data_IF_872407081731
#
_entry.id   IF_872407081731
#
_cell.length_a   1.000
_cell.length_b   1.000
_cell.length_c   1.000
_cell.angle_alpha   90.00
_cell.angle_beta   90.00
_cell.angle_gamma   90.00
#
_symmetry.space_group_name_H-M   'P 1'
#
loop_
_entity.id
_entity.type
_entity.pdbx_description
1 polymer ?
#
# COMPACT_ATOMS: atom_id res chain seq x y z
N UNK A 1 32.66 -2.11 16.70
CA UNK A 1 32.81 -3.50 17.22
C UNK A 1 31.99 -3.34 18.87
N UNK A 2 31.09 -2.50 19.33
CA UNK A 2 30.53 -2.26 20.70
C UNK A 2 30.14 -3.99 21.15
N UNK A 3 29.62 -4.59 20.80
CA UNK A 3 29.62 -6.24 21.02
C UNK A 3 30.95 -7.08 20.91
N UNK A 4 31.49 -6.89 20.63
CA UNK A 4 33.13 -7.72 20.62
C UNK A 4 33.50 -6.99 21.80
N UNK A 5 33.45 -5.67 22.03
CA UNK A 5 34.68 -5.48 23.24
C UNK A 5 33.54 -5.79 24.34
N UNK A 6 31.87 -5.64 24.80
CA UNK A 6 31.57 -6.77 25.98
C UNK A 6 32.31 -7.83 26.39
N UNK A 7 32.64 -8.75 25.45
CA UNK A 7 33.25 -9.89 25.46
C UNK A 7 34.46 -10.01 26.25
N UNK A 8 35.64 -8.81 25.55
CA UNK A 8 36.86 -8.38 26.00
C UNK A 8 36.47 -7.89 28.18
N UNK A 9 35.21 -6.99 27.68
CA UNK A 9 35.74 -6.55 29.14
C UNK A 9 35.23 -7.27 30.13
N UNK A 10 34.21 -8.36 29.61
CA UNK A 10 34.10 -9.56 30.47
C UNK A 10 34.91 -10.46 31.19
N UNK A 11 35.69 -11.30 30.16
CA UNK A 11 36.94 -11.56 30.13
C UNK A 11 37.79 -11.22 31.54
N UNK A 12 38.23 -9.73 31.20
CA UNK A 12 38.83 -9.45 31.79
C UNK A 12 38.28 -8.90 33.47
N UNK A 13 37.08 -8.94 33.09
CA UNK A 13 36.12 -8.57 34.82
C UNK A 13 36.50 -9.76 35.66
N UNK A 14 35.69 -11.60 34.95
CA UNK A 14 35.87 -12.66 35.20
C UNK A 14 37.01 -13.08 35.67
N UNK A 15 38.18 -13.07 35.13
CA UNK A 15 39.58 -13.62 35.21
C UNK A 15 39.91 -12.69 36.34
N UNK A 16 40.09 -10.88 36.37
CA UNK A 16 40.15 -10.10 37.13
C UNK A 16 39.55 -10.63 38.99
N UNK A 17 38.12 -10.70 38.41
CA UNK A 17 37.99 -11.18 40.30
C UNK A 17 38.20 -12.59 40.75
N UNK A 18 38.05 -13.25 39.74
CA UNK A 18 38.83 -14.65 40.25
C UNK A 18 40.05 -14.56 40.97
N UNK A 19 41.21 -13.47 40.21
CA UNK A 19 42.89 -13.64 40.74
C UNK A 19 42.42 -12.61 42.29
N UNK A 20 41.49 -11.75 42.11
CA UNK A 20 41.33 -11.30 43.24
C UNK A 20 40.86 -11.69 44.53
N UNK A 21 39.55 -13.08 44.36
CA UNK A 21 39.03 -13.99 45.13
C UNK A 21 39.79 -15.24 45.45
N UNK A 22 40.23 -15.78 44.78
CA UNK A 22 41.35 -17.03 45.34
C UNK A 22 42.79 -16.56 44.55
N UNK A 23 43.69 -16.60 45.00
CA UNK A 23 45.03 -16.22 44.97
C UNK A 23 45.62 -17.60 44.90
N UNK A 24 45.28 -18.70 45.89
CA UNK A 24 46.01 -19.78 45.70
C UNK A 24 45.43 -20.53 44.61
N UNK A 25 44.59 -20.37 43.74
CA UNK A 25 43.91 -21.24 42.35
C UNK A 25 45.09 -21.31 41.22
N UNK A 26 45.82 -21.67 41.11
CA UNK A 26 46.47 -21.79 39.79
C UNK A 26 45.17 -22.56 38.43
N UNK A 27 45.44 -20.99 38.08
CA UNK A 27 43.80 -20.93 36.67
C UNK A 27 44.73 -22.23 35.21
N UNK A 28 44.23 -23.49 35.17
CA UNK A 28 44.94 -24.22 34.13
C UNK A 28 44.62 -23.98 32.93
N UNK A 29 45.53 -24.01 31.74
CA UNK A 29 44.86 -23.57 30.40
C UNK A 29 43.49 -24.23 30.02
N UNK A 30 43.09 -25.14 30.10
CA UNK A 30 41.80 -25.71 29.96
C UNK A 30 40.82 -25.28 30.41
N UNK A 31 40.84 -24.82 31.73
CA UNK A 31 39.77 -24.23 32.85
C UNK A 31 39.47 -22.82 31.55
N UNK A 32 40.84 -21.99 31.57
CA UNK A 32 41.05 -20.77 31.00
C UNK A 32 39.89 -20.61 29.30
N UNK A 33 40.53 -21.47 29.01
CA UNK A 33 39.86 -21.95 27.39
C UNK A 33 38.67 -22.73 27.87
N UNK A 34 37.63 -22.98 28.38
CA UNK A 34 36.62 -23.30 28.61
C UNK A 34 35.86 -22.07 28.85
N UNK A 35 36.32 -21.35 29.84
CA UNK A 35 35.81 -20.18 30.24
C UNK A 35 35.62 -18.64 29.34
N UNK A 36 36.77 -18.64 28.55
CA UNK A 36 36.90 -17.77 27.13
C UNK A 36 35.77 -18.51 25.94
N UNK A 37 35.63 -19.57 26.40
CA UNK A 37 34.76 -19.99 25.11
C UNK A 37 33.40 -19.92 25.52
N UNK A 38 32.67 -20.39 26.62
CA UNK A 38 31.19 -20.42 27.20
C UNK A 38 31.24 -18.02 26.95
N UNK A 39 31.85 -17.56 27.25
CA UNK A 39 31.84 -16.12 26.79
C UNK A 39 31.55 -15.52 25.61
N UNK A 40 32.04 -16.50 24.80
CA UNK A 40 32.46 -16.40 23.42
C UNK A 40 31.02 -17.14 22.62
N UNK A 41 29.97 -17.90 23.13
CA UNK A 41 29.49 -17.85 22.79
C UNK A 41 27.98 -17.12 22.93
N UNK A 42 28.04 -16.63 24.61
CA UNK A 42 27.05 -15.96 24.91
C UNK A 42 27.28 -14.34 24.16
N UNK A 43 28.05 -14.34 23.54
CA UNK A 43 28.22 -12.93 22.24
C UNK A 43 27.09 -13.20 21.24
N UNK A 44 27.11 -14.60 20.76
CA UNK A 44 26.26 -14.93 19.51
C UNK A 44 25.19 -14.52 19.75
N UNK A 45 24.45 -15.29 21.07
CA UNK A 45 23.42 -15.35 21.92
C UNK A 45 22.66 -13.63 21.89
N UNK A 46 23.83 -13.03 22.56
CA UNK A 46 23.35 -11.54 22.28
C UNK A 46 23.21 -10.80 21.24
N UNK A 47 24.14 -11.18 20.56
CA UNK A 47 23.86 -10.57 18.98
C UNK A 47 22.84 -10.95 18.17
N UNK A 48 22.71 -12.13 18.25
CA UNK A 48 21.07 -12.64 18.04
C UNK A 48 20.22 -12.46 18.59
N UNK A 49 19.94 -11.88 20.21
CA UNK A 49 19.03 -11.48 20.61
C UNK A 49 18.64 -9.66 20.02
N UNK A 50 19.77 -9.13 19.74
CA UNK A 50 19.59 -7.71 19.38
C UNK A 50 19.17 -7.52 17.67
N UNK A 51 19.56 -8.14 17.13
CA UNK A 51 19.15 -8.47 15.95
C UNK A 51 18.05 -8.55 15.57
N UNK A 52 17.41 -10.11 16.28
CA UNK A 52 15.87 -10.22 16.67
C UNK A 52 14.75 -9.00 17.27
N UNK A 53 15.27 -8.06 18.03
CA UNK A 53 14.89 -7.03 18.58
C UNK A 53 14.72 -5.91 17.62
N UNK A 54 15.01 -5.71 16.65
CA UNK A 54 15.48 -4.65 15.70
C UNK A 54 14.71 -5.19 14.07
N UNK A 55 15.08 -6.51 13.65
CA UNK A 55 14.02 -7.03 12.83
C UNK A 55 12.44 -6.96 13.21
N UNK A 56 12.05 -7.13 14.35
CA UNK A 56 10.90 -6.96 14.87
C UNK A 56 9.96 -6.14 14.56
N UNK A 57 10.41 -4.61 14.89
CA UNK A 57 10.11 -3.16 14.81
C UNK A 57 9.88 -3.34 12.86
N UNK A 58 11.06 -3.32 12.28
CA UNK A 58 10.89 -3.27 11.17
C UNK A 58 9.84 -4.37 10.77
N UNK A 59 9.25 -5.59 10.76
CA UNK A 59 8.47 -6.34 10.59
C UNK A 59 7.09 -5.69 10.54
N UNK A 60 6.97 -5.55 12.09
CA UNK A 60 5.66 -4.73 12.36
C UNK A 60 5.06 -3.79 11.61
N UNK A 61 6.06 -2.61 11.50
CA UNK A 61 6.05 -1.45 10.43
C UNK A 61 5.74 -1.86 9.30
N UNK A 62 5.79 -2.38 8.84
CA UNK A 62 5.47 -3.27 7.13
C UNK A 62 4.04 -4.09 7.46
N UNK A 63 4.05 -4.71 8.19
CA UNK A 63 2.76 -5.40 8.35
C UNK A 63 1.75 -4.52 8.72
N UNK A 64 2.13 -3.27 9.51
CA UNK A 64 0.59 -2.11 9.80
C UNK A 64 0.80 -1.32 8.42
N UNK A 65 1.63 -1.46 7.69
CA UNK A 65 1.18 -0.40 5.93
C UNK A 65 0.45 -1.52 5.52
N UNK A 66 0.68 -3.12 5.56
CA UNK A 66 -0.19 -3.91 4.85
C UNK A 66 -1.89 -3.66 5.47
N UNK A 67 -1.76 -4.19 6.24
CA UNK A 67 -3.19 -3.78 7.01
C UNK A 67 -3.60 -2.77 6.74
N UNK A 68 -2.96 -1.47 7.43
CA UNK A 68 -3.36 0.07 6.63
C UNK A 68 -4.52 0.21 5.74
N UNK A 69 -3.85 -0.79 3.99
CA UNK A 69 -3.90 -0.47 3.04
C UNK A 69 -4.95 -1.91 2.82
N UNK A 70 -5.18 -3.32 3.19
CA UNK A 70 -5.97 -3.69 3.59
C UNK A 70 -7.38 -3.57 4.00
N UNK A 71 -7.14 -2.46 5.08
CA UNK A 71 -8.49 -2.21 5.75
C UNK A 71 -9.06 -0.50 5.49
N UNK A 72 -8.24 -0.28 4.19
CA UNK A 72 -8.92 0.69 3.55
C UNK A 72 -10.14 1.10 2.70
N UNK A 73 -11.25 2.30 2.75
CA UNK A 73 -12.27 1.89 2.82
C UNK A 73 -12.67 2.05 1.15
N UNK A 74 -13.03 0.70 0.28
CA UNK A 74 -13.22 0.07 -0.83
C UNK A 74 -14.36 1.57 -1.05
N UNK A 75 -14.20 2.46 -2.31
CA UNK A 75 -15.15 3.21 -3.01
C UNK A 75 -16.42 2.37 -3.34
N UNK A 76 -17.34 3.23 -2.56
CA UNK A 76 -19.25 2.38 -3.05
C UNK A 76 -19.07 1.93 -4.02
N UNK A 77 -20.05 0.63 -4.38
CA UNK A 77 -19.93 -0.41 -5.25
C UNK A 77 -20.65 0.38 -6.49
N UNK A 78 -20.00 0.52 -7.60
CA UNK A 78 -20.12 1.17 -8.72
C UNK A 78 -21.81 0.88 -8.85
N UNK A 79 -22.31 2.30 -9.29
CA UNK A 79 -23.94 2.68 -9.60
C UNK A 79 -23.96 1.28 -10.86
N UNK A 80 -25.34 0.27 -10.07
CA UNK A 80 -25.36 -1.30 -10.16
C UNK A 80 -25.57 -0.98 -11.57
N UNK A 81 -25.11 -1.62 -12.55
CA UNK A 81 -24.96 -1.57 -13.79
C UNK A 81 -26.17 -2.81 -14.04
N UNK A 82 -27.38 -2.27 -14.32
CA UNK A 82 -28.48 -3.25 -14.79
C UNK A 82 -28.60 -3.79 -15.61
N UNK A 83 -27.89 -5.07 -15.71
CA UNK A 83 -27.57 -5.70 -16.93
C UNK A 83 -29.23 -6.14 -17.42
N UNK A 84 -30.09 -5.80 -17.10
CA UNK A 84 -31.61 -5.80 -18.32
C UNK A 84 -32.24 -4.99 -17.96
N UNK A 85 -31.97 -3.74 -18.66
CA UNK A 85 -32.71 -2.55 -18.56
C UNK A 85 -32.99 -2.33 -20.22
N UNK A 86 -34.41 -2.11 -20.56
CA UNK A 86 -34.88 -1.94 -21.97
C UNK A 86 -33.72 -0.90 -22.78
N UNK A 87 -33.25 0.06 -22.04
CA UNK A 87 -32.30 1.27 -22.34
C UNK A 87 -30.44 0.89 -22.09
N UNK A 88 -30.47 0.05 -22.74
CA UNK A 88 -28.85 -0.17 -22.66
C UNK A 88 -27.81 0.81 -23.74
N UNK A 89 -27.11 1.32 -22.85
CA UNK A 89 -25.92 2.67 -23.88
C UNK A 89 -26.77 3.76 -23.25
N UNK A 90 -27.47 3.90 -22.01
CA UNK A 90 -28.18 4.95 -21.53
C UNK A 90 -26.96 5.74 -20.43
N UNK A 91 -26.69 6.99 -20.45
CA UNK A 91 -26.00 7.73 -19.14
C UNK A 91 -27.09 9.02 -19.28
N UNK A 92 -27.20 9.12 -17.72
CA UNK A 92 -28.00 9.78 -17.02
C UNK A 92 -27.44 10.27 -16.00
N UNK A 93 -27.29 11.50 -15.64
CA UNK A 93 -26.83 12.45 -14.51
C UNK A 93 -27.76 13.55 -14.19
N UNK A 94 -28.23 13.37 -12.70
CA UNK A 94 -29.30 15.03 -12.49
C UNK A 94 -28.55 15.71 -11.45
N UNK A 95 -28.10 17.07 -11.32
CA UNK A 95 -27.39 17.95 -10.74
C UNK A 95 -26.31 16.76 -10.34
N UNK A 96 -25.16 16.28 -10.56
CA UNK A 96 -24.10 15.37 -9.94
C UNK A 96 -23.32 16.53 -9.74
N UNK A 97 -22.66 16.21 -8.34
CA UNK A 97 -21.32 16.84 -8.08
C UNK A 97 -20.08 15.71 -7.91
N UNK A 98 -18.96 15.81 -8.08
CA UNK A 98 -18.11 14.73 -8.45
C UNK A 98 -16.38 15.61 -7.64
N UNK A 99 -16.45 14.38 -7.00
CA UNK A 99 -14.88 14.46 -6.18
C UNK A 99 -13.89 12.98 -6.15
N UNK A 100 -12.63 13.27 -6.27
CA UNK A 100 -11.87 12.72 -6.32
C UNK A 100 -11.78 11.54 -4.64
N UNK A 101 -12.14 12.41 -3.51
CA UNK A 101 -11.98 12.16 -2.19
C UNK A 101 -12.92 12.18 -1.82
N UNK A 102 -13.73 10.72 -1.02
CA UNK A 102 -14.84 10.79 -0.17
C UNK A 102 -15.16 12.22 0.70
N UNK A 103 -16.80 12.65 0.98
CA UNK A 103 -16.72 13.94 2.34
C UNK A 103 -16.17 13.58 3.85
N UNK A 104 -15.86 12.25 3.85
CA UNK A 104 -15.36 12.22 5.06
C UNK A 104 -13.82 12.71 5.61
N UNK A 105 -12.96 13.83 4.50
CA UNK A 105 -11.90 13.68 4.61
C UNK A 105 -11.56 15.66 4.51
N UNK A 106 -12.84 16.12 5.46
CA UNK A 106 -13.60 16.96 5.45
C UNK A 106 -12.63 18.44 4.48
N UNK A 107 -11.91 18.14 3.19
CA UNK A 107 -11.34 18.49 1.90
C UNK A 107 -11.78 18.04 1.33
N UNK A 108 -12.82 17.69 0.48
CA UNK A 108 -13.76 17.08 -0.50
C UNK A 108 -14.28 18.52 -1.21
N UNK A 109 -13.23 18.98 -2.02
CA UNK A 109 -13.86 19.93 -3.25
C UNK A 109 -14.18 19.52 -4.79
N UNK A 110 -15.47 19.08 -5.17
CA UNK A 110 -15.89 19.29 -6.26
C UNK A 110 -15.33 19.63 -7.11
N UNK A 111 -14.89 18.74 -7.97
CA UNK A 111 -14.10 19.19 -9.06
C UNK A 111 -15.21 19.34 -10.70
N UNK A 112 -15.90 18.30 -10.41
CA UNK A 112 -17.45 18.85 -11.37
C UNK A 112 -18.22 19.12 -10.49
N UNK A 113 -19.12 20.36 -10.97
CA UNK A 113 -20.29 20.66 -10.07
C UNK A 113 -21.47 20.77 -11.09
N UNK A 114 -22.37 20.16 -10.20
CA UNK A 114 -24.43 20.79 -11.01
C UNK A 114 -24.19 19.85 -12.30
N UNK A 115 -23.34 18.98 -12.70
CA UNK A 115 -23.47 17.95 -13.97
C UNK A 115 -24.50 17.73 -14.19
N UNK A 116 -25.46 18.05 -15.34
CA UNK A 116 -26.48 17.32 -15.53
C UNK A 116 -26.61 17.22 -17.10
N UNK A 117 -26.93 15.22 -17.64
CA UNK A 117 -26.66 15.33 -18.90
C UNK A 117 -27.42 14.34 -18.92
N UNK A 118 -27.95 13.73 -20.39
CA UNK A 118 -28.56 12.48 -20.97
C UNK A 118 -28.68 12.58 -22.49
N UNK A 119 -28.01 10.75 -22.29
CA UNK A 119 -27.06 10.52 -23.33
C UNK A 119 -27.97 9.52 -24.02
N UNK A 120 -28.76 9.03 -25.05
CA UNK A 120 -29.74 8.14 -25.35
C UNK A 120 -29.43 7.39 -25.98
N UNK A 121 -29.31 5.94 -26.27
CA UNK A 121 -28.60 4.81 -27.05
C UNK A 121 -28.41 4.80 -28.01
N UNK A 122 -27.71 4.79 -29.02
CA UNK A 122 -27.10 5.11 -30.12
C UNK A 122 -26.83 6.12 -30.85
N UNK A 123 -27.06 7.61 -29.92
CA UNK A 123 -26.40 8.55 -29.80
C UNK A 123 -24.22 8.50 -29.90
N UNK A 124 -24.16 10.00 -30.86
CA UNK A 124 -23.09 9.62 -30.95
C UNK A 124 -22.54 11.23 -30.45
N UNK A 125 -22.02 11.53 -29.45
CA UNK A 125 -21.85 12.62 -28.09
C UNK A 125 -20.29 13.20 -28.40
N UNK A 126 -20.10 14.71 -28.91
CA UNK A 126 -18.41 14.99 -28.49
C UNK A 126 -18.52 15.81 -27.53
N UNK A 127 -17.14 15.60 -26.09
CA UNK A 127 -17.38 16.84 -25.30
C UNK A 127 -16.14 17.71 -25.70
N UNK A 128 -16.32 18.98 -25.93
CA UNK A 128 -15.37 20.16 -25.88
C UNK A 128 -14.98 20.86 -25.22
N UNK A 129 -14.00 21.97 -24.92
CA UNK A 129 -13.46 22.59 -23.68
C UNK A 129 -12.40 22.50 -23.13
N UNK A 130 -11.97 23.62 -22.69
CA UNK A 130 -10.60 24.27 -22.59
C UNK A 130 -9.61 23.21 -21.72
N UNK A 131 -8.91 23.23 -21.73
CA UNK A 131 -7.37 22.54 -20.78
C UNK A 131 -8.14 22.98 -19.58
N UNK A 132 -8.18 21.59 -18.56
CA UNK A 132 -8.81 22.06 -17.60
C UNK A 132 -9.76 22.50 -16.98
N UNK A 133 -10.58 22.05 -17.97
CA UNK A 133 -12.55 22.31 -17.40
C UNK A 133 -12.85 20.71 -16.90
N UNK A 134 -11.78 19.84 -16.84
CA UNK A 134 -13.03 18.49 -16.22
C UNK A 134 -13.71 17.62 -17.12
N UNK A 135 -12.60 17.97 -18.23
CA UNK A 135 -13.85 17.01 -19.27
C UNK A 135 -12.85 15.23 -18.93
N UNK A 136 -11.71 15.18 -19.05
CA UNK A 136 -11.43 13.59 -18.29
C UNK A 136 -12.36 13.22 -17.28
N UNK A 137 -12.06 14.17 -15.88
CA UNK A 137 -12.95 14.07 -14.94
C UNK A 137 -14.28 13.27 -15.15
N UNK A 138 -15.56 13.90 -16.24
CA UNK A 138 -16.33 13.40 -16.72
C UNK A 138 -16.58 12.15 -17.47
N UNK A 139 -15.28 12.08 -18.21
CA UNK A 139 -14.89 10.44 -18.16
C UNK A 139 -15.24 9.69 -17.02
N UNK A 140 -13.78 9.72 -16.20
CA UNK A 140 -13.77 9.32 -14.77
C UNK A 140 -15.47 9.07 -13.93
N UNK A 141 -16.09 10.49 -13.86
CA UNK A 141 -17.48 9.90 -13.50
C UNK A 141 -18.26 8.69 -13.83
N UNK A 142 -18.40 9.14 -15.32
CA UNK A 142 -19.26 7.88 -16.12
C UNK A 142 -18.78 6.40 -16.02
N UNK A 143 -17.20 6.14 -16.12
CA UNK A 143 -17.21 5.50 -15.73
C UNK A 143 -17.03 4.64 -14.10
N UNK A 144 -17.45 5.70 -13.10
CA UNK A 144 -17.56 5.52 -11.97
C UNK A 144 -16.58 5.71 -10.95
N UNK A 145 -15.63 5.96 -11.64
CA UNK A 145 -13.73 6.39 -10.52
C UNK A 145 -14.28 7.60 -9.74
N UNK A 146 -15.10 8.09 -10.01
CA UNK A 146 -14.98 9.66 -9.07
C UNK A 146 -16.51 9.43 -8.00
N UNK A 147 -16.12 9.68 -6.83
CA UNK A 147 -17.18 10.07 -5.98
C UNK A 147 -17.91 11.03 -5.94
N UNK A 148 -19.81 10.20 -6.47
CA UNK A 148 -21.02 11.54 -6.28
C UNK A 148 -21.42 11.83 -5.21
N UNK A 149 -20.96 12.96 -4.52
CA UNK A 149 -21.03 13.93 -3.37
C UNK A 149 -22.86 14.09 -3.05
N UNK A 150 -23.46 14.66 -4.90
CA UNK A 150 -24.80 15.39 -4.79
C UNK A 150 -25.30 14.73 -5.80
N UNK A 151 -26.46 14.38 -6.21
CA UNK A 151 -27.18 14.18 -7.38
C UNK A 151 -27.47 12.41 -7.46
N UNK A 152 -27.72 12.54 -8.91
CA UNK A 152 -27.75 11.00 -9.03
C UNK A 152 -27.56 10.62 -10.41
N UNK A 153 -26.58 9.44 -10.67
CA UNK A 153 -25.88 9.25 -11.78
C UNK A 153 -26.43 7.53 -11.94
N UNK A 154 -26.86 7.63 -13.16
CA UNK A 154 -27.18 5.83 -13.84
C UNK A 154 -26.51 5.71 -15.54
N UNK A 155 -25.60 4.83 -15.38
CA UNK A 155 -24.78 4.19 -16.60
C UNK A 155 -25.52 2.81 -16.51
N UNK A 156 -25.97 2.78 -17.90
CA UNK A 156 -26.83 1.58 -18.01
C UNK A 156 -26.02 0.63 -19.43
N UNK A 157 -25.68 -0.18 -18.98
CA UNK A 157 -24.85 -1.52 -19.78
C UNK A 157 -23.49 -1.69 -19.68
N UNK A 158 -22.58 -2.03 -20.31
CA UNK A 158 -21.04 -2.55 -20.84
C UNK A 158 -21.00 -1.23 -21.16
N UNK A 159 -18.82 -0.77 -20.60
CA UNK A 159 -18.51 0.57 -20.62
C UNK A 159 -17.33 -0.32 -21.83
N UNK A 160 -16.97 0.09 -22.61
CA UNK A 160 -15.60 0.55 -23.36
C UNK A 160 -14.72 1.34 -22.92
N UNK A 161 -13.73 1.85 -21.91
CA UNK A 161 -12.79 3.17 -22.01
C UNK A 161 -11.35 2.50 -22.40
N UNK A 162 -11.02 3.92 -23.35
CA UNK A 162 -9.43 4.27 -23.92
C UNK A 162 -9.35 5.14 -23.57
N UNK A 163 -8.19 5.26 -22.98
CA UNK A 163 -7.40 6.11 -21.87
C UNK A 163 -6.47 6.88 -22.56
N UNK A 164 -6.33 8.34 -22.28
CA UNK A 164 -5.47 9.41 -23.01
C UNK A 164 -4.10 8.65 -23.18
N UNK A 165 -3.38 8.16 -21.77
CA UNK A 165 -1.99 7.32 -22.16
C UNK A 165 -3.03 5.91 -22.13
N UNK A 166 -2.06 5.52 -23.59
CA UNK A 166 -2.25 3.75 -23.61
C UNK A 166 -1.77 2.94 -22.35
N UNK A 167 -2.49 2.05 -21.89
CA UNK A 167 -1.46 1.30 -20.82
C UNK A 167 -1.61 -0.21 -21.65
N UNK A 168 0.14 -0.50 -22.12
CA UNK A 168 0.53 -1.66 -22.64
C UNK A 168 1.08 -2.65 -22.14
N UNK A 169 0.45 -3.72 -21.88
CA UNK A 169 1.23 -4.49 -20.99
C UNK A 169 2.93 -5.30 -21.63
N UNK A 170 3.39 -6.03 -20.96
CA UNK A 170 4.80 -6.51 -21.36
C UNK A 170 4.93 -7.37 -21.59
N UNK A 171 3.69 -8.34 -22.92
CA UNK A 171 3.12 -9.45 -23.62
C UNK A 171 3.12 -9.17 -25.12
N UNK A 172 2.88 -9.85 -26.33
CA UNK A 172 3.43 -9.82 -27.57
C UNK A 172 1.74 -8.47 -28.22
N UNK A 173 1.87 -7.98 -28.78
CA UNK A 173 0.97 -7.12 -29.72
C UNK A 173 -0.89 -7.79 -29.87
N UNK A 174 -0.61 -9.08 -30.27
CA UNK A 174 -1.71 -9.58 -29.85
C UNK A 174 -2.36 -10.28 -28.54
N UNK A 175 -1.58 -10.28 -28.05
CA UNK A 175 -1.98 -10.42 -26.83
C UNK A 175 -2.42 -8.97 -25.45
N UNK A 176 -2.03 -7.87 -25.95
CA UNK A 176 -2.15 -6.81 -25.71
C UNK A 176 -3.34 -6.22 -26.28
N UNK A 177 -4.00 -6.65 -27.15
CA UNK A 177 -5.38 -6.58 -28.17
C UNK A 177 -6.43 -7.41 -27.36
N UNK A 178 -5.99 -8.81 -27.11
CA UNK A 178 -6.82 -9.53 -26.53
C UNK A 178 -6.99 -9.89 -25.09
N UNK A 179 -6.24 -8.95 -24.23
CA UNK A 179 -5.94 -8.71 -22.87
C UNK A 179 -5.71 -10.06 -22.60
N UNK A 180 -5.21 -10.95 -23.10
CA UNK A 180 -4.49 -12.13 -22.49
C UNK A 180 -5.29 -13.42 -22.55
N UNK A 181 -6.32 -13.22 -23.54
CA UNK A 181 -6.99 -14.34 -23.68
C UNK A 181 -6.31 -14.54 -25.50
#
# INVERSE_FOLDING_TARGET
>A
SLYSAISSVLIIIVFGTLSIVDPTRTLTPGMSFTCVYILSVTDIINTGAALFLRNRSQVSLGLRRIVDFCTEEEQDERPVVRKDHPNRGTVAMTNCSFAWISQGDGTASAVLKDVSLIVEPGSLVGVVGFVGTGKSSLMAAILGDMHCLKGASNVVGRVGYVSQMPSVHNMTIRDNILYGE
#
